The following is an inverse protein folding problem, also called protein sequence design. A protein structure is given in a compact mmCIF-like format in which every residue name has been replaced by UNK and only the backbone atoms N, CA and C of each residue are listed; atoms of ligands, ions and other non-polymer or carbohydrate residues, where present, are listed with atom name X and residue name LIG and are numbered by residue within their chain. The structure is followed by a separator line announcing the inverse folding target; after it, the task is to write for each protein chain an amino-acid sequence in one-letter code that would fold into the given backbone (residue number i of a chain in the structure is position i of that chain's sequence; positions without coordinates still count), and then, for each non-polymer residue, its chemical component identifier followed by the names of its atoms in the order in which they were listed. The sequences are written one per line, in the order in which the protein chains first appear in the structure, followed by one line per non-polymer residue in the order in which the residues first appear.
data_IF_006751633355
#
_entry.id   IF_006751633355
#
_cell.length_a   1.000
_cell.length_b   1.000
_cell.length_c   1.000
_cell.angle_alpha   90.00
_cell.angle_beta   90.00
_cell.angle_gamma   90.00
#
_symmetry.space_group_name_H-M   'P 1'
#
loop_
_entity.id
_entity.type
_entity.pdbx_description
1 polymer ?
#
# COMPACT_ATOMS: atom_id res chain seq x y z
N UNK A 1 -15.79 1.70 -9.01
CA UNK A 1 -14.54 2.75 -8.56
C UNK A 1 -13.36 2.58 -9.40
N UNK A 2 -12.53 1.24 -9.75
CA UNK A 2 -11.76 0.82 -10.49
C UNK A 2 -11.29 1.31 -11.44
N UNK A 3 -12.76 1.73 -12.49
CA UNK A 3 -12.87 2.83 -13.66
C UNK A 3 -13.04 3.66 -13.21
N UNK A 4 -13.22 4.54 -12.17
CA UNK A 4 -13.12 6.11 -11.45
C UNK A 4 -11.45 5.86 -12.10
N UNK A 5 -10.75 5.28 -10.63
CA UNK A 5 -9.37 5.14 -10.96
C UNK A 5 -8.50 5.10 -12.16
N UNK A 6 -8.65 4.41 -13.07
CA UNK A 6 -7.86 4.25 -14.20
C UNK A 6 -8.56 5.58 -15.20
N UNK A 7 -9.76 5.83 -15.25
CA UNK A 7 -9.90 7.32 -16.19
C UNK A 7 -9.24 8.28 -15.48
N UNK A 8 -9.06 8.05 -14.19
CA UNK A 8 -8.19 9.29 -13.96
C UNK A 8 -6.70 9.61 -14.08
N UNK A 9 -5.96 8.38 -14.90
CA UNK A 9 -5.06 7.90 -15.66
C UNK A 9 -3.55 7.88 -14.19
N UNK A 10 -4.19 8.26 -12.92
CA UNK A 10 -3.20 7.90 -11.47
C UNK A 10 -2.51 6.68 -11.86
N UNK A 11 -2.61 5.45 -12.75
CA UNK A 11 -2.31 4.45 -13.24
C UNK A 11 -0.43 5.03 -13.56
N UNK A 12 -1.38 5.86 -15.05
CA UNK A 12 0.11 6.28 -15.85
C UNK A 12 1.47 6.90 -14.78
N UNK A 13 0.37 7.86 -14.03
CA UNK A 13 1.45 8.69 -13.31
C UNK A 13 2.38 8.19 -12.28
N UNK A 14 1.94 6.82 -12.12
CA UNK A 14 2.93 6.37 -11.08
C UNK A 14 2.99 4.94 -11.27
N UNK A 15 3.71 4.27 -12.33
CA UNK A 15 3.91 2.93 -12.29
C UNK A 15 3.58 1.91 -11.32
N UNK A 16 4.35 2.22 -10.11
CA UNK A 16 4.53 1.27 -9.30
C UNK A 16 2.91 1.28 -8.16
N UNK A 17 1.94 1.71 -8.83
CA UNK A 17 0.69 1.67 -7.94
C UNK A 17 -0.25 0.63 -8.97
N UNK A 18 0.36 -0.93 -8.21
CA UNK A 18 -0.55 -1.65 -8.41
C UNK A 18 -2.57 -1.20 -8.17
N UNK A 19 -2.93 -0.31 -8.99
CA UNK A 19 -4.86 -0.13 -9.19
C UNK A 19 -5.47 -1.63 -9.17
N UNK A 20 -4.72 -2.88 -9.53
CA UNK A 20 -5.86 -3.73 -9.53
C UNK A 20 -5.83 -4.96 -8.18
N UNK A 21 -4.82 -4.50 -7.44
CA UNK A 21 -4.39 -5.16 -6.48
C UNK A 21 -4.53 -4.21 -4.83
N UNK A 22 -4.09 -3.29 -5.13
CA UNK A 22 -4.06 -2.04 -4.12
C UNK A 22 -5.52 -1.92 -3.41
N UNK A 23 -5.88 -1.97 -1.66
CA UNK A 23 -6.84 -1.01 -1.18
C UNK A 23 -7.31 0.19 -1.38
N UNK A 24 -8.28 -0.08 -2.01
CA UNK A 24 -9.11 1.34 -1.84
C UNK A 24 -10.33 1.94 -0.88
N UNK A 25 -9.96 3.34 -0.23
CA UNK A 25 -11.75 3.34 0.20
C UNK A 25 -11.85 4.90 -0.26
N UNK A 26 -12.69 5.30 0.43
CA UNK A 26 -13.72 6.56 0.38
C UNK A 26 -13.82 6.78 2.21
N UNK A 27 -13.63 8.54 2.37
CA UNK A 27 -13.17 8.76 3.63
C UNK A 27 -12.91 8.12 4.50
N UNK A 28 -11.85 7.79 4.39
CA UNK A 28 -11.27 6.67 5.11
C UNK A 28 -11.91 5.07 5.48
N UNK A 29 -12.41 4.86 4.51
CA UNK A 29 -13.47 3.68 5.20
C UNK A 29 -13.11 3.07 3.94
N UNK A 30 -12.44 1.36 3.79
CA UNK A 30 -11.93 0.85 2.68
C UNK A 30 -13.01 -0.05 2.41
N UNK A 31 -13.18 -0.04 0.72
CA UNK A 31 -14.26 -0.46 0.35
C UNK A 31 -13.84 -1.95 -0.05
N UNK A 32 -14.53 -2.95 0.49
CA UNK A 32 -14.34 -4.27 0.33
C UNK A 32 -14.74 -4.76 -1.21
N UNK A 33 -15.31 -4.21 -2.52
CA UNK A 33 -15.63 -4.43 -3.49
C UNK A 33 -15.55 -3.03 -4.41
N UNK A 34 -14.27 -2.80 -4.86
CA UNK A 34 -13.93 -1.59 -5.59
C UNK A 34 -14.26 -1.87 -6.90
N UNK A 35 -15.03 -2.66 -7.44
CA UNK A 35 -15.07 -2.81 -8.90
C UNK A 35 -16.32 -2.84 -8.79
N UNK A 36 -17.70 -3.04 -8.03
CA UNK A 36 -18.55 -3.04 -8.33
C UNK A 36 -18.96 -1.59 -7.16
N UNK A 37 -17.79 -1.28 -7.19
CA UNK A 37 -18.58 0.09 -5.90
C UNK A 37 -18.94 1.69 -6.97
N UNK A 38 -20.63 2.19 -7.41
CA UNK A 38 -20.22 3.10 -7.95
C UNK A 38 -19.96 4.61 -7.22
N UNK A 39 -19.16 5.13 -7.97
CA UNK A 39 -18.77 6.43 -7.59
C UNK A 39 -19.24 7.52 -7.97
N UNK A 40 -19.83 8.44 -6.97
CA UNK A 40 -19.95 9.32 -6.59
C UNK A 40 -19.55 11.31 -6.65
N UNK A 41 -20.03 12.10 -7.25
CA UNK A 41 -19.37 13.53 -7.27
C UNK A 41 -19.27 13.63 -5.62
N UNK A 42 -18.05 14.34 -5.69
CA UNK A 42 -17.81 14.65 -4.31
C UNK A 42 -17.18 13.53 -3.65
N UNK A 43 -17.16 12.41 -3.75
CA UNK A 43 -16.36 11.47 -3.24
C UNK A 43 -14.70 11.31 -3.10
N UNK A 44 -14.15 11.34 -2.13
CA UNK A 44 -12.60 11.51 -1.81
C UNK A 44 -12.34 10.23 -2.26
N UNK A 45 -11.45 9.71 -3.04
CA UNK A 45 -10.71 8.23 -3.12
C UNK A 45 -9.66 8.25 -2.89
N UNK A 46 -9.01 7.20 -1.85
CA UNK A 46 -7.84 7.27 -1.56
C UNK A 46 -7.13 5.67 -1.55
N UNK A 47 -6.00 5.78 -1.82
CA UNK A 47 -5.01 4.36 -2.35
C UNK A 47 -4.41 3.93 -1.62
N UNK A 48 -4.91 3.10 -0.95
CA UNK A 48 -3.84 2.48 0.60
C UNK A 48 -2.45 2.20 -0.73
N UNK A 49 -1.30 1.91 0.35
CA UNK A 49 -0.35 1.11 -0.33
C UNK A 49 0.08 0.04 1.12
N UNK A 50 -0.16 -1.26 0.47
CA UNK A 50 0.47 -2.44 1.34
C UNK A 50 1.66 -2.47 2.26
N UNK A 51 1.94 -2.59 3.26
CA UNK A 51 3.49 -2.57 3.86
C UNK A 51 4.52 -3.36 3.21
N UNK A 52 5.15 -3.08 2.28
CA UNK A 52 6.42 -3.77 2.10
C UNK A 52 6.87 -4.24 2.65
N UNK A 53 7.53 -4.29 3.78
CA UNK A 53 7.92 -5.31 5.05
C UNK A 53 7.13 -5.41 6.76
N UNK A 54 7.54 -6.50 6.96
CA UNK A 54 6.77 -6.60 8.03
C UNK A 54 7.50 -5.80 9.87
N UNK A 55 6.93 -4.67 9.79
CA UNK A 55 7.86 -4.06 11.10
C UNK A 55 8.50 -5.30 12.09
N UNK A 56 7.90 -6.29 12.63
CA UNK A 56 8.23 -7.42 12.91
C UNK A 56 10.24 -8.15 12.09
N UNK A 57 9.78 -8.64 11.31
CA UNK A 57 10.71 -8.99 10.69
C UNK A 57 11.87 -7.98 10.14
N UNK A 58 11.73 -6.59 10.02
CA UNK A 58 12.58 -5.57 9.83
C UNK A 58 13.18 -5.26 11.04
N UNK A 59 12.33 -5.45 12.54
CA UNK A 59 13.07 -5.64 13.78
C UNK A 59 13.85 -7.03 14.07
N UNK A 60 13.54 -8.11 13.87
CA UNK A 60 14.23 -9.70 14.08
C UNK A 60 15.78 -8.91 12.83
N UNK A 61 15.71 -8.92 11.62
CA UNK A 61 16.88 -8.26 11.27
C UNK A 61 18.18 -7.68 11.52
N UNK A 62 17.22 -6.44 12.20
CA UNK A 62 18.53 -5.52 12.43
C UNK A 62 19.08 -5.89 14.25
N UNK A 63 18.16 -6.71 14.75
CA UNK A 63 18.72 -7.58 15.85
C UNK A 63 19.84 -8.74 15.89
N UNK A 64 19.77 -9.45 14.31
CA UNK A 64 20.96 -10.02 14.05
C UNK A 64 21.51 -9.58 13.67
N UNK A 65 21.77 -8.57 12.93
CA UNK A 65 22.69 -7.83 12.60
C UNK A 65 23.90 -7.15 13.48
N UNK A 66 23.39 -6.29 14.38
CA UNK A 66 23.84 -5.99 16.15
C UNK A 66 24.99 -7.54 16.57
N UNK A 67 23.95 -8.30 16.59
CA UNK A 67 24.61 -9.29 17.52
C UNK A 67 25.47 -9.85 16.71
N UNK A 68 25.40 -9.99 15.09
CA UNK A 68 26.83 -10.39 14.09
C UNK A 68 28.23 -9.36 14.42
N UNK A 69 27.80 -8.20 14.93
CA UNK A 69 28.95 -7.33 14.53
C UNK A 69 29.51 -7.14 15.87
N UNK A 70 29.05 -7.63 16.91
CA UNK A 70 29.18 -7.79 18.53
C UNK A 70 30.45 -9.08 18.80
N UNK A 71 29.84 -10.21 17.71
CA UNK A 71 30.71 -10.69 17.72
C UNK A 71 31.69 -11.15 17.29
N UNK A 72 32.01 -10.26 15.61
CA UNK A 72 32.74 -10.28 15.26
C UNK A 72 34.22 -8.96 15.96
N UNK A 73 33.69 -8.45 16.63
CA UNK A 73 34.68 -7.54 17.61
C UNK A 73 35.41 -7.85 18.77
N UNK A 74 34.64 -9.46 18.88
CA UNK A 74 35.10 -9.71 20.12
C UNK A 74 36.65 -10.80 19.64
#
# INVERSE_FOLDING_TARGET
MRAALLASGIGEAFSELDLASCPVGIFGKVIADPDKYPVQAGDRIEIYRPLLADPKEVRRLRAAKAAEAKNRSQ
#
